data_IF_462600091196
#
_entry.id   IF_462600091196
#
_cell.length_a   1.000
_cell.length_b   1.000
_cell.length_c   1.000
_cell.angle_alpha   90.00
_cell.angle_beta   90.00
_cell.angle_gamma   90.00
#
_symmetry.space_group_name_H-M   'P 1'
#
loop_
_entity.id
_entity.type
_entity.pdbx_description
1 polymer ?
#
# COMPACT_ATOMS: atom_id res chain seq x y z
N UNK A 1 -12.59 19.23 8.68
CA UNK A 1 -13.80 18.85 7.81
C UNK A 1 -13.09 17.96 6.37
N UNK A 2 -12.93 16.68 6.40
CA UNK A 2 -11.78 16.11 5.40
C UNK A 2 -12.86 16.61 4.18
N UNK A 3 -12.97 16.79 3.37
CA UNK A 3 -13.88 16.91 2.00
C UNK A 3 -13.55 15.46 0.73
N UNK A 4 -14.28 14.15 1.14
CA UNK A 4 -14.69 13.31 0.32
C UNK A 4 -14.87 13.72 -1.46
N UNK A 5 -14.24 13.34 -1.97
CA UNK A 5 -13.87 13.50 -4.11
C UNK A 5 -15.12 12.53 -4.12
N UNK A 6 -16.35 12.71 -4.88
CA UNK A 6 -17.12 11.48 -5.40
C UNK A 6 -16.91 11.84 -6.80
N UNK A 7 -16.39 10.36 -7.52
CA UNK A 7 -16.76 10.08 -8.82
C UNK A 7 -17.09 9.08 -9.70
N UNK A 8 -17.52 9.06 -10.29
CA UNK A 8 -18.32 8.35 -11.39
C UNK A 8 -16.98 7.42 -12.33
N UNK A 9 -16.29 6.81 -12.21
CA UNK A 9 -15.56 5.80 -13.05
C UNK A 9 -15.75 5.23 -14.31
N UNK A 10 -17.23 4.94 -14.43
CA UNK A 10 -17.71 4.15 -15.36
C UNK A 10 -19.02 4.22 -15.71
N UNK A 11 -19.88 4.36 -17.02
CA UNK A 11 -21.25 4.93 -16.79
C UNK A 11 -22.17 3.41 -16.15
N UNK A 12 -22.93 4.38 -15.75
CA UNK A 12 -23.86 2.36 -14.99
C UNK A 12 -23.33 1.75 -14.01
N UNK A 13 -21.94 2.18 -13.30
CA UNK A 13 -21.52 1.68 -12.01
C UNK A 13 -21.62 2.70 -10.77
N UNK A 14 -21.10 1.82 -9.88
CA UNK A 14 -21.24 2.55 -8.07
C UNK A 14 -20.45 4.03 -7.93
N UNK A 15 -20.66 4.39 -7.58
CA UNK A 15 -19.70 5.74 -6.98
C UNK A 15 -18.38 5.54 -6.18
N UNK A 16 -17.28 5.91 -6.28
CA UNK A 16 -15.99 5.86 -6.20
C UNK A 16 -15.88 6.85 -5.25
N UNK A 17 -15.50 6.73 -3.84
CA UNK A 17 -14.83 8.30 -3.44
C UNK A 17 -13.24 8.03 -3.17
N UNK A 18 -12.96 9.80 -2.98
CA UNK A 18 -11.39 9.59 -2.84
C UNK A 18 -11.40 10.40 -1.08
N UNK A 19 -10.32 10.29 -0.41
CA UNK A 19 -10.07 11.12 1.05
C UNK A 19 -9.38 12.36 0.29
N UNK A 20 -9.13 13.23 1.56
CA UNK A 20 -8.51 14.61 0.95
C UNK A 20 -7.44 14.36 0.43
N UNK A 21 -6.32 13.18 0.96
CA UNK A 21 -4.72 12.75 0.60
C UNK A 21 -5.05 12.08 -1.08
N UNK A 22 -6.29 11.90 -1.95
CA UNK A 22 -6.52 11.12 -3.21
C UNK A 22 -6.17 9.93 -2.79
N UNK A 23 -6.72 9.34 -1.80
CA UNK A 23 -6.53 7.86 -1.35
C UNK A 23 -8.11 6.94 -1.84
N UNK A 24 -8.54 6.23 -2.19
CA UNK A 24 -9.44 6.06 -2.47
C UNK A 24 -10.37 5.40 -1.31
N UNK A 25 -11.17 5.47 -0.45
CA UNK A 25 -11.96 5.33 0.43
C UNK A 25 -13.09 4.28 0.17
N UNK A 26 -13.73 4.07 -1.31
CA UNK A 26 -14.45 3.69 -1.51
C UNK A 26 -14.46 3.05 -3.52
N UNK A 27 -14.86 2.14 -3.85
CA UNK A 27 -14.94 1.75 -4.82
C UNK A 27 -16.01 1.00 -5.44
N UNK A 28 -16.81 1.86 -6.55
CA UNK A 28 -18.01 1.64 -7.17
C UNK A 28 -19.09 1.17 -6.42
N UNK A 29 -19.31 1.93 -5.49
CA UNK A 29 -20.30 1.60 -4.34
C UNK A 29 -20.36 0.48 -3.29
N UNK A 30 -18.99 0.48 -3.06
CA UNK A 30 -18.17 -0.79 -2.05
C UNK A 30 -16.91 0.18 -0.88
N UNK A 31 -17.02 0.21 0.44
CA UNK A 31 -16.41 1.20 1.09
C UNK A 31 -14.58 -0.20 0.94
N UNK A 32 -13.73 0.42 0.66
CA UNK A 32 -12.13 0.11 0.59
C UNK A 32 -11.88 0.25 2.02
N UNK A 33 -11.34 -0.58 2.91
CA UNK A 33 -10.79 -0.47 3.88
C UNK A 33 -9.20 -0.67 3.75
N UNK A 34 -8.53 0.34 3.93
CA UNK A 34 -6.95 0.39 3.68
C UNK A 34 -6.43 -0.85 4.98
N UNK A 35 -5.72 -1.96 4.67
CA UNK A 35 -5.63 -2.87 5.67
C UNK A 35 -3.38 -2.44 5.22
N UNK A 36 -3.02 -2.15 6.18
CA UNK A 36 -1.88 -2.44 5.98
C UNK A 36 -0.96 -3.82 6.46
N UNK A 37 0.08 -3.99 5.55
CA UNK A 37 0.61 -5.04 5.90
C UNK A 37 1.92 -4.66 5.46
N UNK A 38 3.32 -5.61 6.40
CA UNK A 38 4.38 -5.35 6.25
C UNK A 38 4.53 -6.41 4.99
N UNK A 39 5.79 -6.34 3.97
CA UNK A 39 6.28 -6.98 3.26
C UNK A 39 6.00 -8.32 3.20
N UNK A 40 6.68 -8.81 4.39
CA UNK A 40 6.59 -10.53 5.04
C UNK A 40 5.12 -11.14 5.05
N UNK A 41 4.57 -10.29 5.98
CA UNK A 41 3.24 -10.69 6.19
C UNK A 41 2.46 -10.85 4.65
N UNK A 42 2.62 -9.92 3.83
CA UNK A 42 2.05 -9.94 2.43
C UNK A 42 2.57 -11.69 1.83
N UNK A 43 3.85 -11.30 1.88
CA UNK A 43 4.44 -12.59 1.07
C UNK A 43 3.67 -13.98 1.48
N UNK A 44 4.02 -14.08 2.95
CA UNK A 44 3.48 -14.87 3.66
C UNK A 44 1.86 -15.36 3.41
N UNK A 45 1.32 -14.19 3.09
CA UNK A 45 -0.20 -14.56 2.66
C UNK A 45 -0.80 -15.14 1.31
N UNK A 46 0.72 -14.83 0.22
CA UNK A 46 0.61 -15.18 -0.88
C UNK A 46 0.95 -16.60 -0.84
N UNK A 47 2.16 -16.95 -0.27
CA UNK A 47 2.02 -18.44 -0.38
C UNK A 47 1.10 -19.28 0.30
N UNK A 48 0.54 -19.22 1.18
CA UNK A 48 -0.98 -19.62 1.94
C UNK A 48 -1.49 -19.61 1.19
N UNK A 49 -2.47 -18.92 0.11
CA UNK A 49 -3.04 -18.50 -0.64
C UNK A 49 -3.23 -19.84 -1.76
N UNK A 50 -1.32 -19.87 -2.47
CA UNK A 50 -0.85 -20.49 -3.34
C UNK A 50 -1.55 -22.39 -2.85
N UNK A 51 -1.27 -22.21 -1.92
CA UNK A 51 -1.20 -23.66 -0.95
C UNK A 51 -2.53 -23.93 -1.01
N UNK A 52 -3.72 -22.76 -0.38
CA UNK A 52 -5.03 -23.27 -0.32
C UNK A 52 -5.62 -23.23 -1.69
N UNK A 53 -5.02 -23.05 -2.91
CA UNK A 53 -5.51 -23.11 -4.17
C UNK A 53 -5.03 -24.31 -4.86
N UNK A 54 -3.93 -24.84 -4.16
CA UNK A 54 -3.53 -26.32 -4.88
C UNK A 54 -4.65 -27.09 -4.06
N UNK A 55 -4.90 -26.95 -2.74
CA UNK A 55 -5.55 -28.01 -1.89
C UNK A 55 -6.91 -27.91 -2.14
N UNK A 56 -7.65 -26.78 -2.49
CA UNK A 56 -9.22 -26.67 -3.33
C UNK A 56 -9.29 -27.37 -3.88
N UNK A 57 -10.49 -28.18 -3.88
CA UNK A 57 -10.87 -29.58 -5.23
C UNK A 57 -11.93 -28.61 -5.79
N UNK A 58 -12.85 -27.94 -5.66
CA UNK A 58 -14.17 -27.00 -5.95
C UNK A 58 -13.57 -25.88 -6.96
N UNK A 59 -13.89 -26.37 -8.22
CA UNK A 59 -12.86 -25.47 -9.11
C UNK A 59 -13.67 -23.80 -9.15
N UNK A 60 -14.80 -23.43 -8.00
CA UNK A 60 -15.84 -22.11 -8.11
C UNK A 60 -14.64 -21.73 -7.19
N UNK A 61 -14.60 -22.28 -5.88
CA UNK A 61 -13.70 -22.12 -4.98
C UNK A 61 -12.08 -21.13 -5.23
N UNK A 62 -11.66 -22.52 -6.01
CA UNK A 62 -10.43 -22.24 -6.49
C UNK A 62 -10.35 -20.71 -7.20
N UNK A 63 -11.30 -20.39 -8.25
CA UNK A 63 -11.53 -19.74 -9.00
C UNK A 63 -11.47 -18.12 -8.33
N UNK A 64 -12.14 -18.08 -7.29
CA UNK A 64 -12.47 -17.21 -6.48
C UNK A 64 -11.25 -17.09 -5.32
N UNK A 65 -10.35 -17.81 -5.51
CA UNK A 65 -9.17 -17.92 -4.20
C UNK A 65 -8.27 -17.36 -5.63
N UNK A 66 -7.93 -17.64 -6.49
CA UNK A 66 -6.86 -17.29 -8.06
C UNK A 66 -7.08 -15.80 -7.73
N UNK A 67 -8.67 -14.85 -8.02
CA UNK A 67 -8.94 -13.70 -8.11
C UNK A 67 -8.35 -13.08 -6.83
N UNK A 68 -8.21 -13.61 -5.68
CA UNK A 68 -7.72 -13.21 -4.17
C UNK A 68 -6.27 -13.09 -4.35
N UNK A 69 -5.56 -14.21 -4.77
CA UNK A 69 -4.45 -14.30 -5.17
C UNK A 69 -3.35 -12.97 -6.22
N UNK A 70 -4.26 -13.23 -7.15
CA UNK A 70 -4.08 -11.48 -8.34
C UNK A 70 -3.91 -10.26 -7.50
N UNK A 71 -5.00 -10.04 -6.59
CA UNK A 71 -5.21 -8.98 -6.01
C UNK A 71 -3.74 -8.36 -4.90
N UNK A 72 -3.49 -9.82 -4.04
CA UNK A 72 -2.55 -9.36 -3.26
C UNK A 72 -1.09 -9.57 -4.43
N UNK A 73 -0.94 -10.56 -5.28
CA UNK A 73 0.34 -10.15 -6.21
C UNK A 73 0.82 -8.89 -6.52
N UNK A 74 0.17 -8.17 -7.07
CA UNK A 74 -0.38 -6.83 -7.62
C UNK A 74 0.09 -5.62 -6.49
N UNK A 75 -0.70 -6.50 -5.26
CA UNK A 75 -0.09 -4.84 -4.00
C UNK A 75 1.52 -5.31 -3.68
N UNK A 76 1.84 -6.43 -3.52
CA UNK A 76 3.22 -6.93 -3.20
C UNK A 76 4.06 -6.78 -4.57
N UNK A 77 4.06 -6.73 -5.70
CA UNK A 77 5.00 -6.17 -6.52
C UNK A 77 4.85 -4.37 -6.37
N UNK A 78 3.66 -3.71 -6.30
CA UNK A 78 3.51 -2.13 -6.04
C UNK A 78 4.57 -2.13 -4.67
N UNK A 79 4.23 -2.63 -3.15
CA UNK A 79 5.12 -2.41 -2.05
C UNK A 79 6.80 -2.67 -2.91
N UNK A 80 7.10 -3.55 -3.40
CA UNK A 80 8.38 -3.59 -3.98
C UNK A 80 8.70 -2.28 -4.41
N UNK A 81 8.29 -2.45 -5.50
CA UNK A 81 8.54 -0.96 -6.08
C UNK A 81 8.86 0.60 -5.21
N UNK A 82 7.67 0.60 -4.11
CA UNK A 82 7.84 1.41 -3.05
C UNK A 82 8.74 1.42 -2.06
N UNK A 83 9.28 0.11 -2.16
CA UNK A 83 10.36 -0.08 -1.13
C UNK A 83 11.89 0.79 -1.78
N UNK A 84 12.08 -0.08 -3.18
CA UNK A 84 12.94 0.39 -4.31
C UNK A 84 12.95 2.08 -4.12
N UNK A 85 12.41 2.41 -4.51
CA UNK A 85 11.98 3.83 -4.48
C UNK A 85 12.43 4.42 -3.32
N UNK A 86 12.15 3.93 -2.25
CA UNK A 86 12.23 4.41 -0.86
C UNK A 86 13.70 4.43 -0.34
N UNK A 87 14.56 2.98 -1.15
CA UNK A 87 15.74 2.67 -0.55
C UNK A 87 16.57 4.01 -1.49
N UNK A 88 16.49 4.01 -2.65
CA UNK A 88 16.86 5.16 -3.37
C UNK A 88 17.19 6.57 -2.36
N UNK A 89 15.70 7.16 -1.72
CA UNK A 89 15.71 8.13 -1.11
C UNK A 89 16.16 7.90 0.46
N UNK A 90 16.87 7.23 0.93
CA UNK A 90 17.13 6.85 2.25
C UNK A 90 18.05 7.45 2.70
N UNK A 91 18.02 8.10 3.89
CA UNK A 91 19.12 8.99 4.45
C UNK A 91 20.86 7.87 4.67
N UNK A 92 21.36 9.10 3.97
CA UNK A 92 23.39 8.69 3.64
C UNK A 92 23.80 8.79 5.06
N UNK A 93 24.17 8.13 5.24
CA UNK A 93 25.60 9.01 6.20
C UNK A 93 25.85 10.00 6.63
N UNK A 94 26.01 10.78 5.18
CA UNK A 94 26.42 12.24 5.21
C UNK A 94 25.17 12.87 5.88
N UNK A 95 23.74 12.19 5.07
CA UNK A 95 22.88 13.49 5.51
C UNK A 95 22.79 13.59 7.32
N UNK A 96 23.18 12.31 7.71
CA UNK A 96 23.57 12.35 9.04
C UNK A 96 24.44 13.58 9.73
N UNK A 97 25.60 13.17 9.09
CA UNK A 97 26.83 14.06 9.42
C UNK A 97 26.37 15.89 9.21
N UNK A 98 25.28 15.78 7.96
CA UNK A 98 24.66 17.37 7.69
C UNK A 98 23.61 18.29 9.04
N UNK A 99 23.44 16.88 9.31
CA UNK A 99 21.79 16.89 9.89
C UNK A 99 22.51 17.51 11.57
N UNK A 100 23.76 16.69 12.06
CA UNK A 100 24.48 16.61 12.85
C UNK A 100 24.89 17.90 13.33
N UNK A 101 25.73 18.84 12.34
CA UNK A 101 26.41 19.76 12.08
C UNK A 101 25.40 20.65 12.02
N UNK A 102 24.31 21.11 11.54
CA UNK A 102 23.41 21.84 11.37
C UNK A 102 22.57 21.82 12.72
N UNK A 103 22.44 21.04 13.66
CA UNK A 103 21.80 20.46 14.70
C UNK A 103 22.56 21.20 15.93
N UNK A 104 24.25 21.03 15.87
CA UNK A 104 25.76 21.81 16.86
C UNK A 104 25.48 23.05 16.82
N UNK A 105 25.17 23.79 15.13
CA UNK A 105 25.09 25.05 14.76
C UNK A 105 24.14 25.69 15.94
N UNK A 106 22.53 25.00 15.37
CA UNK A 106 21.94 25.70 16.41
C UNK A 106 22.07 25.84 17.44
N UNK A 107 21.89 24.78 18.13
CA UNK A 107 22.04 24.80 19.69
C UNK A 107 23.60 25.60 20.43
N UNK A 108 24.63 25.73 19.29
CA UNK A 108 25.64 26.85 19.83
C UNK A 108 24.84 28.59 19.50
N UNK A 109 24.02 28.71 18.92
CA UNK A 109 23.07 30.23 18.58
C UNK A 109 21.92 30.11 19.91
N UNK A 110 22.05 29.36 20.23
CA UNK A 110 20.57 29.05 21.28
C UNK A 110 21.17 29.53 22.61
N UNK A 111 21.85 30.44 22.63
CA UNK A 111 22.03 31.51 23.77
C UNK A 111 22.56 33.02 23.93
#
# INVERSE_FOLDING_TARGET
>A
MTSAQLSRLLPDSGISAFNAEGEMVMSLGRPVIQAYFSMDELQQFVCTLEKAIEDEPNFSQRWGLQRILCHFLVSLDSMKRNHEEFMQQAPTGADLEEYMMSYSKAAQGAF
#
